data_IF_754838264011
#
_entry.id   IF_754838264011
#
_cell.length_a   1.000
_cell.length_b   1.000
_cell.length_c   1.000
_cell.angle_alpha   90.00
_cell.angle_beta   90.00
_cell.angle_gamma   90.00
#
_symmetry.space_group_name_H-M   'P 1'
#
loop_
_entity.id
_entity.type
_entity.pdbx_description
1 polymer ?
#
# COMPACT_ATOMS: atom_id res chain seq x y z
N UNK A 1 9.23 -11.68 -2.99
CA UNK A 1 10.76 -10.89 -3.29
C UNK A 1 10.49 -9.02 -3.54
N UNK A 2 10.68 -8.09 -3.11
CA UNK A 2 11.16 -6.76 -3.99
C UNK A 2 11.71 -6.59 -4.50
N UNK A 3 11.42 -7.09 -6.00
CA UNK A 3 11.91 -7.16 -7.33
C UNK A 3 11.64 -5.69 -8.52
N UNK A 4 12.71 -5.03 -9.20
CA UNK A 4 12.64 -4.16 -10.06
C UNK A 4 11.54 -3.73 -10.13
N UNK A 5 10.33 -4.80 -10.76
CA UNK A 5 8.91 -4.67 -11.15
C UNK A 5 8.34 -4.37 -10.69
N UNK A 6 8.15 -4.44 -9.29
CA UNK A 6 7.61 -3.72 -7.71
C UNK A 6 7.77 -2.49 -7.99
N UNK A 7 9.17 -1.89 -7.62
CA UNK A 7 9.27 -0.66 -7.76
C UNK A 7 8.87 0.06 -8.77
N UNK A 8 9.17 -0.11 -9.97
CA UNK A 8 8.84 0.51 -11.59
C UNK A 8 7.34 1.03 -11.53
N UNK A 9 6.36 -0.21 -11.10
CA UNK A 9 4.38 -0.03 -10.95
C UNK A 9 4.69 1.00 -9.54
N UNK A 10 5.24 1.04 -8.71
CA UNK A 10 5.12 1.64 -7.57
C UNK A 10 5.01 3.11 -7.54
N UNK A 11 6.78 3.15 -8.51
CA UNK A 11 7.48 4.71 -8.49
C UNK A 11 6.44 5.29 -9.84
N UNK A 12 5.55 4.36 -10.65
CA UNK A 12 4.59 4.89 -11.59
C UNK A 12 3.13 5.23 -11.05
N UNK A 13 3.15 4.88 -9.92
CA UNK A 13 1.49 5.06 -9.02
C UNK A 13 1.51 6.78 -8.33
N UNK A 14 0.23 7.48 -8.52
CA UNK A 14 -0.03 8.65 -7.52
C UNK A 14 1.03 8.52 -5.90
N UNK A 15 -0.31 7.43 -5.34
CA UNK A 15 -0.49 6.48 -4.21
C UNK A 15 -0.02 5.06 -3.86
N UNK A 16 1.24 5.17 -2.81
CA UNK A 16 1.98 4.08 -2.75
C UNK A 16 0.91 3.63 -1.36
N UNK A 17 0.33 2.30 -1.25
CA UNK A 17 -0.51 1.83 -0.38
C UNK A 17 0.09 0.52 0.35
N UNK A 18 0.91 0.96 1.46
CA UNK A 18 1.70 -0.29 2.28
C UNK A 18 0.38 -1.05 2.98
N UNK A 19 0.12 -2.53 2.72
CA UNK A 19 -0.43 -3.40 3.37
C UNK A 19 0.07 -4.10 4.41
N UNK A 20 0.45 -4.14 5.56
CA UNK A 20 0.95 -4.23 6.46
C UNK A 20 -0.30 -5.45 8.01
N UNK A 21 1.13 -6.68 7.66
CA UNK A 21 0.07 -7.07 9.60
C UNK A 21 0.80 -6.93 10.53
N UNK A 22 0.57 -7.25 11.60
CA UNK A 22 0.67 -7.29 12.83
C UNK A 22 1.97 -8.17 13.32
N UNK A 23 2.59 -8.65 12.51
CA UNK A 23 3.50 -9.41 12.51
C UNK A 23 5.38 -9.09 12.44
N UNK A 24 6.24 -9.82 13.27
CA UNK A 24 7.51 -8.77 12.69
C UNK A 24 8.28 -8.62 11.60
N UNK A 25 8.11 -10.03 11.03
CA UNK A 25 8.47 -10.11 9.11
C UNK A 25 7.60 -9.14 8.73
N UNK A 26 6.29 -8.89 8.50
CA UNK A 26 5.60 -7.63 7.86
C UNK A 26 6.31 -6.48 8.20
N UNK A 27 5.79 -5.95 9.46
CA UNK A 27 6.86 -4.76 9.96
C UNK A 27 8.00 -4.24 8.97
N UNK A 28 9.03 -5.97 9.14
CA UNK A 28 10.47 -5.28 8.67
C UNK A 28 10.33 -5.51 7.58
N UNK A 29 9.89 -5.87 6.61
CA UNK A 29 9.61 -6.13 5.06
C UNK A 29 8.93 -5.03 4.70
N UNK A 30 8.15 -4.30 5.36
CA UNK A 30 7.01 -2.57 5.16
C UNK A 30 8.35 -1.62 4.75
N UNK A 31 9.10 -1.89 6.20
CA UNK A 31 10.48 -0.73 6.48
C UNK A 31 11.40 -0.91 5.29
N UNK A 32 11.93 -2.43 5.35
CA UNK A 32 12.72 -2.18 4.04
C UNK A 32 12.65 -1.45 2.43
N UNK A 33 11.19 -1.79 2.13
CA UNK A 33 10.22 -1.21 0.82
C UNK A 33 10.42 0.74 1.26
N UNK A 34 9.95 1.19 2.24
CA UNK A 34 9.85 2.59 2.64
C UNK A 34 10.94 2.94 2.47
N UNK A 35 12.26 2.40 2.78
CA UNK A 35 13.60 2.80 3.06
C UNK A 35 14.27 3.26 1.85
N UNK A 36 14.00 1.43 0.85
CA UNK A 36 14.13 1.72 -0.17
C UNK A 36 13.81 2.72 -1.73
N UNK A 37 12.60 2.93 -0.97
CA UNK A 37 11.85 3.90 -2.07
C UNK A 37 12.24 5.36 -1.74
N UNK A 38 12.56 5.57 -0.11
CA UNK A 38 13.10 6.75 0.17
C UNK A 38 14.66 7.03 -0.35
N UNK A 39 15.55 6.38 -0.02
CA UNK A 39 16.82 6.18 -0.17
C UNK A 39 16.84 6.15 -1.40
N UNK A 40 16.72 5.20 -2.52
CA UNK A 40 16.59 5.23 -3.77
C UNK A 40 16.09 6.08 -5.03
N UNK A 41 14.66 6.59 -4.60
CA UNK A 41 13.87 7.43 -5.24
C UNK A 41 13.28 8.23 -4.60
N UNK A 42 13.65 8.93 -3.52
CA UNK A 42 12.97 10.17 -2.78
C UNK A 42 12.09 10.35 -2.76
N UNK A 43 11.04 8.78 -2.60
CA UNK A 43 10.01 8.77 -2.12
C UNK A 43 9.81 9.00 -0.62
N UNK A 44 9.12 10.24 -0.47
CA UNK A 44 8.39 10.58 0.91
C UNK A 44 7.08 10.40 1.79
N UNK A 45 6.13 9.99 0.98
CA UNK A 45 4.66 9.95 1.28
C UNK A 45 4.50 8.66 1.06
N UNK A 46 3.79 7.61 2.33
CA UNK A 46 3.15 5.99 1.82
C UNK A 46 1.86 6.15 2.99
N UNK A 47 1.19 5.42 2.36
CA UNK A 47 -0.36 4.90 3.05
C UNK A 47 -0.05 3.83 3.33
N UNK A 48 -0.61 3.47 4.59
CA UNK A 48 -0.08 2.15 5.11
C UNK A 48 -1.86 1.71 5.94
N UNK A 49 -2.07 0.36 5.24
CA UNK A 49 -3.50 -0.38 5.30
C UNK A 49 -2.85 -1.28 6.54
N UNK A 50 -3.66 -1.50 7.82
CA UNK A 50 -3.56 -2.67 8.43
C UNK A 50 -4.33 -3.33 7.82
N UNK A 51 -3.76 -5.02 7.77
CA UNK A 51 -4.86 -6.49 7.34
C UNK A 51 -4.56 -7.30 8.39
N UNK A 52 -5.65 -8.17 8.54
CA UNK A 52 -5.64 -9.41 8.97
C UNK A 52 -5.94 -9.39 10.60
N UNK A 53 -6.60 -7.83 11.43
CA UNK A 53 -6.14 -7.34 12.88
C UNK A 53 -7.51 -8.02 13.27
N UNK A 54 -7.00 -8.41 14.53
CA UNK A 54 -8.15 -8.76 15.42
C UNK A 54 -9.27 -7.39 16.24
N UNK A 55 -8.83 -6.60 16.25
CA UNK A 55 -9.26 -5.16 16.38
C UNK A 55 -9.14 -4.30 15.80
N UNK A 56 -9.94 -3.12 15.69
CA UNK A 56 -9.66 -1.75 15.03
C UNK A 56 -8.21 -1.05 16.05
N UNK A 57 -7.79 -1.37 17.17
CA UNK A 57 -6.58 -0.74 17.95
C UNK A 57 -5.76 -1.22 17.88
N UNK A 58 -5.55 -2.67 17.13
CA UNK A 58 -4.07 -3.48 16.82
C UNK A 58 -4.03 -2.45 15.71
N UNK A 59 -5.08 -2.45 14.66
CA UNK A 59 -4.20 -1.95 13.05
C UNK A 59 -3.51 -0.21 13.31
N UNK A 60 -3.82 0.79 14.78
CA UNK A 60 -3.34 1.82 14.98
C UNK A 60 -2.17 1.79 15.86
N UNK A 61 -2.00 0.51 16.89
CA UNK A 61 -0.41 -0.11 17.25
C UNK A 61 0.49 -0.35 16.30
N UNK A 62 -0.05 -1.33 15.60
CA UNK A 62 0.59 -1.31 14.21
C UNK A 62 1.07 -0.06 13.31
N UNK A 63 -0.06 0.48 13.30
CA UNK A 63 0.41 1.99 12.48
C UNK A 63 1.70 2.56 13.53
N UNK A 64 1.67 2.65 14.86
CA UNK A 64 2.40 3.39 15.78
C UNK A 64 3.86 2.85 15.56
N UNK A 65 3.92 1.40 15.90
CA UNK A 65 5.54 0.47 15.60
C UNK A 65 5.81 1.39 14.60
N UNK A 66 5.26 1.06 13.52
CA UNK A 66 6.01 1.11 12.04
C UNK A 66 6.34 2.78 12.07
N UNK A 67 5.53 3.66 12.35
CA UNK A 67 5.94 5.44 12.36
C UNK A 67 7.25 5.55 13.48
N UNK A 68 7.01 4.97 14.35
CA UNK A 68 8.01 5.09 15.30
C UNK A 68 9.33 4.26 14.67
N UNK A 69 9.65 3.45 14.67
CA UNK A 69 10.70 2.91 13.23
C UNK A 69 11.02 4.11 12.13
N UNK A 70 9.80 4.20 11.30
CA UNK A 70 10.72 5.35 10.26
C UNK A 70 11.19 7.07 11.14
N UNK A 71 10.07 7.48 11.96
CA UNK A 71 10.68 8.65 12.14
C UNK A 71 12.14 8.73 12.71
N UNK A 72 12.65 7.12 13.19
CA UNK A 72 14.08 7.23 13.71
C UNK A 72 15.09 7.57 12.48
N UNK A 73 14.90 7.33 11.39
CA UNK A 73 15.82 6.38 10.10
C UNK A 73 15.61 6.96 8.91
N UNK A 74 14.04 7.72 8.69
CA UNK A 74 13.54 8.13 7.44
C UNK A 74 13.01 9.22 7.33
N UNK A 75 13.19 10.24 6.42
CA UNK A 75 12.41 11.23 6.43
C UNK A 75 11.10 10.96 5.34
N UNK A 76 10.39 10.47 6.54
CA UNK A 76 9.15 10.37 5.47
C UNK A 76 7.95 10.39 6.03
N UNK A 77 6.79 10.41 5.50
CA UNK A 77 5.18 10.72 6.14
C UNK A 77 4.68 9.48 6.05
N UNK A 78 4.36 9.24 6.80
CA UNK A 78 2.74 7.50 6.87
C UNK A 78 1.90 8.13 7.11
N UNK A 79 0.91 7.49 6.30
CA UNK A 79 -0.70 8.14 6.17
C UNK A 79 -1.84 7.01 6.93
N UNK A 80 -2.19 6.98 7.88
CA UNK A 80 -2.95 5.59 8.27
C UNK A 80 -3.99 5.35 7.31
N UNK A 81 -4.60 4.43 6.89
CA UNK A 81 -6.05 4.62 6.16
C UNK A 81 -6.90 4.20 6.82
N UNK A 82 -7.02 2.77 7.88
CA UNK A 82 -7.55 1.91 8.02
C UNK A 82 -7.40 0.78 8.40
N UNK A 83 -8.03 -0.31 9.02
CA UNK A 83 -7.46 -2.15 9.08
C UNK A 83 -8.63 -2.97 8.41
N UNK A 84 -8.75 -3.98 7.98
CA UNK A 84 -8.95 -4.71 7.40
C UNK A 84 -9.09 -5.81 8.75
N UNK A 85 -10.49 -6.39 8.99
CA UNK A 85 -9.95 -7.70 10.25
C UNK A 85 -9.61 -8.65 10.03
N UNK A 86 -9.92 -9.63 10.72
CA UNK A 86 -9.26 -11.14 10.28
C UNK A 86 -10.75 -11.47 10.13
N UNK A 87 -11.21 -12.18 8.84
CA UNK A 87 -12.50 -12.87 8.54
C UNK A 87 -11.93 -13.98 8.17
N UNK A 88 -13.07 -15.47 8.53
CA UNK A 88 -13.01 -16.37 7.61
C UNK A 88 -13.78 -16.53 6.47
N UNK A 89 -14.61 -15.20 6.21
CA UNK A 89 -15.08 -15.12 5.09
C UNK A 89 -14.25 -14.67 3.50
N UNK A 90 -12.92 -13.99 3.81
CA UNK A 90 -11.91 -13.99 2.88
C UNK A 90 -11.89 -15.47 2.79
N UNK A 91 -11.21 -16.73 3.78
CA UNK A 91 -10.93 -17.82 3.47
C UNK A 91 -11.91 -18.32 2.48
N UNK A 92 -13.06 -18.45 2.79
CA UNK A 92 -14.34 -18.74 2.28
C UNK A 92 -14.12 -18.13 0.72
N UNK A 93 -14.32 -16.89 0.72
CA UNK A 93 -14.33 -16.58 -0.54
C UNK A 93 -12.95 -16.65 -1.88
N UNK A 94 -12.19 -17.07 -1.37
CA UNK A 94 -11.06 -17.79 -1.93
C UNK A 94 -11.20 -18.89 -2.73
N UNK A 95 -11.43 -19.61 -1.61
CA UNK A 95 -12.04 -21.03 -1.95
C UNK A 95 -12.86 -21.05 -2.69
N UNK A 96 -13.98 -20.57 -2.99
CA UNK A 96 -14.86 -20.18 -4.40
C UNK A 96 -14.34 -19.40 -5.07
N UNK A 97 -13.01 -19.00 -5.54
CA UNK A 97 -12.76 -18.37 -6.26
C UNK A 97 -13.39 -16.64 -6.61
N UNK A 98 -13.82 -16.09 -5.61
CA UNK A 98 -14.89 -14.96 -5.42
C UNK A 98 -14.65 -13.97 -4.84
N UNK A 99 -14.52 -12.90 -5.05
CA UNK A 99 -14.25 -11.54 -4.43
C UNK A 99 -15.10 -11.70 -2.93
N UNK A 100 -14.53 -11.69 -1.77
CA UNK A 100 -15.04 -11.88 -0.50
C UNK A 100 -16.02 -10.57 -0.51
N UNK A 101 -15.87 -9.58 -1.28
CA UNK A 101 -16.66 -8.37 -1.17
C UNK A 101 -18.62 -8.58 -1.97
N UNK A 102 -18.14 -9.17 -3.02
CA UNK A 102 -18.83 -9.87 -3.54
C UNK A 102 -20.09 -10.87 -3.20
N UNK A 103 -19.08 -11.97 -2.44
CA UNK A 103 -19.30 -13.36 -2.11
C UNK A 103 -20.15 -13.17 -0.59
N UNK A 104 -19.74 -12.23 0.09
CA UNK A 104 -19.98 -11.80 1.34
C UNK A 104 -19.97 -10.48 1.75
N UNK A 105 -21.12 -9.89 0.97
CA UNK A 105 -21.27 -8.74 1.01
C UNK A 105 -21.05 -7.87 2.88
N UNK A 106 -21.50 -8.64 3.71
CA UNK A 106 -22.09 -8.00 4.61
C UNK A 106 -21.17 -8.47 5.76
N UNK A 107 -20.42 -9.37 5.32
CA UNK A 107 -19.12 -9.44 6.44
C UNK A 107 -18.34 -8.47 6.83
N UNK A 108 -17.10 -8.87 7.45
CA UNK A 108 -16.66 -7.57 8.46
C UNK A 108 -15.77 -7.01 7.61
N UNK A 109 -15.11 -7.83 6.94
CA UNK A 109 -14.20 -7.73 5.93
C UNK A 109 -14.25 -6.99 4.71
N UNK A 110 -15.65 -7.15 4.00
CA UNK A 110 -16.50 -5.90 2.92
C UNK A 110 -17.03 -5.23 3.65
N UNK A 111 -17.46 -4.62 5.07
CA UNK A 111 -17.39 -3.53 5.30
C UNK A 111 -16.32 -2.58 5.44
N UNK A 112 -15.29 -3.12 6.20
CA UNK A 112 -13.74 -2.29 6.10
C UNK A 112 -13.49 -1.75 4.87
N UNK A 113 -13.93 -3.27 3.73
CA UNK A 113 -13.59 -2.58 2.46
C UNK A 113 -14.04 -1.04 1.52
N UNK A 114 -15.44 -1.48 1.96
CA UNK A 114 -16.56 0.04 1.53
C UNK A 114 -15.76 1.51 2.59
N UNK A 115 -15.37 1.28 3.68
CA UNK A 115 -14.80 2.46 4.74
C UNK A 115 -13.99 2.93 4.20
N UNK A 116 -12.63 1.47 3.88
CA UNK A 116 -11.59 2.29 3.07
C UNK A 116 -11.83 3.17 1.78
N UNK A 117 -13.06 2.03 0.87
CA UNK A 117 -12.91 2.80 -0.52
C UNK A 117 -13.52 4.03 0.00
N UNK A 118 -14.52 4.66 0.56
CA UNK A 118 -15.34 5.84 1.03
C UNK A 118 -14.37 7.07 1.19
N UNK A 119 -13.11 6.26 1.93
CA UNK A 119 -11.90 7.35 2.49
C UNK A 119 -11.18 7.04 1.16
N UNK A 120 -10.38 6.66 0.82
CA UNK A 120 -10.07 6.69 -0.73
C UNK A 120 -10.52 7.59 -1.83
N UNK A 121 -11.54 7.75 -2.12
CA UNK A 121 -12.18 8.30 -2.70
C UNK A 121 -12.10 9.91 -2.28
N UNK A 122 -11.98 10.33 -1.13
CA UNK A 122 -11.72 11.29 -0.72
C UNK A 122 -10.86 12.29 -0.70
N UNK A 123 -9.51 11.01 -1.26
CA UNK A 123 -8.23 11.55 -1.66
C UNK A 123 -8.20 12.80 -2.50
N UNK A 124 -7.45 13.88 -2.07
CA UNK A 124 -7.13 15.02 -3.34
C UNK A 124 -6.61 14.41 -4.79
N UNK A 125 -7.59 14.60 -5.81
CA UNK A 125 -7.04 14.49 -7.14
C UNK A 125 -5.96 15.43 -7.03
N UNK A 126 -4.74 15.38 -7.72
CA UNK A 126 -3.99 16.49 -8.63
C UNK A 126 -4.74 17.28 -9.24
N UNK A 127 -4.58 18.54 -9.26
CA UNK A 127 -5.86 19.85 -9.92
C UNK A 127 -5.21 19.92 -11.45
N UNK A 128 -4.13 18.66 -11.44
CA UNK A 128 -3.87 19.36 -13.52
C UNK A 128 -4.44 17.64 -13.98
N UNK A 129 -4.89 17.46 -14.33
CA UNK A 129 -4.72 16.26 -15.24
C UNK A 129 -3.92 16.50 -16.69
N UNK A 130 -2.65 16.22 -15.82
CA UNK A 130 -1.42 16.12 -17.11
C UNK A 130 -1.77 14.55 -18.22
N UNK A 131 -2.39 14.47 -18.78
CA UNK A 131 -2.25 13.21 -19.94
C UNK A 131 -1.67 12.29 -19.42
N UNK A 132 -2.57 11.54 -18.36
CA UNK A 132 -1.36 10.77 -17.98
C UNK A 132 -1.57 9.09 -18.33
N UNK A 133 -1.98 8.43 -19.33
CA UNK A 133 -1.88 7.19 -19.87
C UNK A 133 -0.44 7.32 -20.61
N UNK A 134 -0.57 8.49 -21.16
CA UNK A 134 1.06 8.32 -22.08
C UNK A 134 2.29 8.36 -21.17
N UNK A 135 2.34 9.16 -19.73
CA UNK A 135 3.21 9.32 -18.94
C UNK A 135 3.52 8.29 -17.93
N UNK A 136 2.49 7.97 -17.74
CA UNK A 136 2.36 6.18 -17.08
C UNK A 136 3.11 5.23 -17.63
N UNK A 137 2.82 4.79 -19.22
CA UNK A 137 3.33 4.58 -20.49
C UNK A 137 4.91 4.45 -20.35
N UNK A 138 5.13 6.07 -20.79
CA UNK A 138 6.44 6.27 -20.36
C UNK A 138 7.18 6.48 -19.67
N UNK A 139 6.46 6.55 -18.18
CA UNK A 139 7.41 6.32 -16.92
C UNK A 139 8.10 4.93 -16.93
N UNK A 140 6.96 4.07 -17.61
CA UNK A 140 7.30 2.46 -17.45
C UNK A 140 8.67 2.32 -18.31
N UNK A 141 8.30 2.75 -19.89
CA UNK A 141 8.95 2.53 -21.28
C UNK A 141 10.36 3.02 -20.70
N UNK A 142 10.60 4.75 -20.62
CA UNK A 142 11.84 5.33 -20.63
C UNK A 142 12.98 4.82 -19.35
N UNK A 143 12.70 3.81 -18.54
CA UNK A 143 12.99 2.85 -17.83
C UNK A 143 14.16 2.49 -18.08
N UNK A 144 13.37 1.17 -18.94
CA UNK A 144 13.93 -0.20 -19.93
C UNK A 144 14.93 0.61 -20.96
N UNK A 145 15.64 1.34 -21.26
CA UNK A 145 16.17 2.30 -22.00
C UNK A 145 17.57 2.51 -21.66
N UNK A 146 17.85 2.63 -19.89
CA UNK A 146 19.04 2.79 -19.33
C UNK A 146 20.29 1.60 -19.51
N UNK A 147 20.76 0.91 -20.65
CA UNK A 147 21.56 0.17 -20.81
C UNK A 147 22.93 1.04 -20.24
N UNK A 148 23.65 0.51 -20.23
CA UNK A 148 24.86 1.11 -20.15
C UNK A 148 25.66 1.54 -21.16
N UNK A 149 25.89 2.68 -20.96
CA UNK A 149 26.68 3.53 -22.40
C UNK A 149 28.21 3.20 -21.32
N UNK A 150 29.02 2.17 -22.14
CA UNK A 150 30.34 2.14 -22.29
C UNK A 150 31.10 1.54 -20.96
#
# INVERSE_FOLDING_TARGET
GIGESVVSFVRAAQEVLLVVCDEPTSITDAYALIKLLNRDYGMNRFRVLANMAQSPQEGRNLFAKLTKVTDRFLDVALQYVGAVPYDECVRKAVQKQRAVYEAFPRSKCALAFKAIAQKVDTWPLPANPRGHLEFFVERLVHQTSAGPVQ
#
